data_IF_450427105680
#
_entry.id   IF_450427105680
#
_cell.length_a   1.000
_cell.length_b   1.000
_cell.length_c   1.000
_cell.angle_alpha   90.00
_cell.angle_beta   90.00
_cell.angle_gamma   90.00
#
_symmetry.space_group_name_H-M   'P 1'
#
loop_
_entity.id
_entity.type
_entity.pdbx_description
1 polymer ?
#
# COMPACT_ATOMS: atom_id res chain seq x y z
N UNK A 1 8.51 13.07 -27.07
CA UNK A 1 9.18 12.16 -26.33
C UNK A 1 8.72 11.09 -26.45
N UNK A 2 8.99 9.81 -26.07
CA UNK A 2 8.28 8.79 -25.68
C UNK A 2 7.30 8.87 -24.32
N UNK A 3 6.17 8.13 -24.67
CA UNK A 3 5.19 8.12 -23.81
C UNK A 3 5.43 7.40 -22.18
N UNK A 4 6.49 6.92 -22.30
CA UNK A 4 7.27 5.84 -21.23
C UNK A 4 7.97 6.96 -20.24
N UNK A 5 8.45 7.83 -21.25
CA UNK A 5 9.82 8.97 -20.34
C UNK A 5 9.11 9.90 -19.71
N UNK A 6 7.74 10.67 -20.29
CA UNK A 6 6.43 11.25 -20.00
C UNK A 6 6.25 11.39 -18.51
N UNK A 7 6.00 9.66 -18.09
CA UNK A 7 5.03 9.04 -17.14
C UNK A 7 6.33 8.91 -16.34
N UNK A 8 7.75 8.80 -16.62
CA UNK A 8 8.76 8.84 -15.77
C UNK A 8 8.97 9.81 -14.91
N UNK A 9 8.96 10.76 -15.99
CA UNK A 9 9.42 12.38 -15.04
C UNK A 9 8.09 12.99 -14.50
N UNK A 10 7.12 12.70 -14.72
CA UNK A 10 5.36 12.89 -13.97
C UNK A 10 5.94 12.32 -12.42
N UNK A 11 6.29 10.74 -12.30
CA UNK A 11 6.57 9.99 -11.14
C UNK A 11 7.73 10.61 -10.38
N UNK A 12 8.89 11.05 -11.06
CA UNK A 12 9.72 11.87 -10.01
C UNK A 12 9.59 12.97 -10.29
N UNK A 13 8.64 13.57 -10.23
CA UNK A 13 7.95 14.89 -10.24
C UNK A 13 7.21 15.06 -8.66
N UNK A 14 6.35 14.08 -8.98
CA UNK A 14 5.39 13.42 -7.82
C UNK A 14 6.63 13.43 -6.27
N UNK A 15 7.14 12.24 -6.34
CA UNK A 15 8.50 11.83 -5.40
C UNK A 15 9.00 13.09 -4.86
N UNK A 16 9.79 14.23 -5.85
CA UNK A 16 10.58 14.88 -5.47
C UNK A 16 9.26 16.24 -5.06
N UNK A 17 8.03 16.21 -5.14
CA UNK A 17 7.09 17.75 -4.28
C UNK A 17 6.75 16.64 -3.16
N UNK A 18 6.34 15.10 -3.09
CA UNK A 18 6.07 14.95 -1.73
C UNK A 18 7.47 14.73 -1.03
N UNK A 19 8.39 14.56 -1.39
CA UNK A 19 9.54 14.73 -0.65
C UNK A 19 9.73 16.25 0.12
N UNK A 20 9.92 17.58 -0.46
CA UNK A 20 10.02 18.61 -0.16
C UNK A 20 9.28 19.13 0.50
N UNK A 21 7.78 18.64 0.16
CA UNK A 21 6.22 19.31 0.61
C UNK A 21 5.73 17.67 1.50
N UNK A 22 5.36 18.48 2.88
CA UNK A 22 4.74 18.17 3.93
C UNK A 22 3.17 17.04 3.36
N UNK A 23 3.34 16.47 2.30
CA UNK A 23 1.78 16.18 1.35
C UNK A 23 1.80 14.67 0.92
N UNK A 24 0.60 13.87 1.01
CA UNK A 24 0.66 12.22 1.23
C UNK A 24 0.96 12.36 -0.19
N UNK A 25 2.41 11.39 -0.27
CA UNK A 25 2.16 11.01 -1.59
C UNK A 25 1.60 9.97 -2.47
N UNK A 26 0.85 9.08 -1.99
CA UNK A 26 0.31 8.58 -2.44
C UNK A 26 -1.12 9.30 -2.84
N UNK A 27 -2.18 10.17 -2.60
CA UNK A 27 -3.18 11.04 -2.76
C UNK A 27 -2.24 11.75 -4.04
N UNK A 28 -1.08 12.48 -3.70
CA UNK A 28 -0.75 13.62 -5.33
C UNK A 28 -0.17 12.02 -6.09
N UNK A 29 0.11 11.07 -6.28
CA UNK A 29 0.67 10.37 -7.46
C UNK A 29 -0.86 9.61 -7.80
N UNK A 30 -1.74 9.36 -6.94
CA UNK A 30 -2.93 8.71 -7.37
C UNK A 30 -3.51 10.02 -8.67
N UNK A 31 -4.15 11.31 -8.01
CA UNK A 31 -4.25 12.70 -8.53
C UNK A 31 -3.67 12.71 -9.89
N UNK A 32 -2.09 13.01 -9.74
CA UNK A 32 -1.26 12.94 -10.88
C UNK A 32 -1.47 12.23 -11.83
N UNK A 33 -1.57 10.52 -11.66
CA UNK A 33 -2.06 9.30 -12.48
C UNK A 33 -3.56 9.75 -13.30
N UNK A 34 -4.04 10.43 -13.06
CA UNK A 34 -5.43 11.03 -13.45
C UNK A 34 -5.28 11.71 -14.69
N UNK A 35 -4.41 12.99 -13.95
CA UNK A 35 -4.22 14.33 -14.71
C UNK A 35 -3.71 13.41 -16.07
N UNK A 36 -2.35 12.95 -15.77
CA UNK A 36 -1.16 12.46 -16.90
C UNK A 36 -2.29 11.47 -17.65
N UNK A 37 -3.13 10.61 -17.37
CA UNK A 37 -3.64 9.92 -18.15
C UNK A 37 -4.53 10.61 -18.88
N UNK A 38 -5.63 11.39 -19.00
CA UNK A 38 -6.25 12.64 -19.22
C UNK A 38 -5.71 13.56 -20.26
N UNK A 39 -4.28 14.00 -20.18
CA UNK A 39 -3.66 14.49 -20.74
C UNK A 39 -3.06 13.84 -22.34
N UNK A 40 -2.51 12.47 -21.74
CA UNK A 40 -2.36 11.42 -22.64
C UNK A 40 -2.63 10.71 -23.59
N UNK A 41 -4.12 10.17 -22.77
CA UNK A 41 -4.68 9.01 -23.72
C UNK A 41 -5.81 9.85 -23.85
N UNK A 42 -6.50 10.85 -23.42
CA UNK A 42 -7.81 11.62 -23.38
C UNK A 42 -8.42 12.28 -24.60
N UNK A 43 -6.88 12.39 -25.37
CA UNK A 43 -7.35 12.94 -26.91
C UNK A 43 -7.27 12.39 -28.24
N UNK A 44 -6.66 11.05 -27.93
CA UNK A 44 -6.44 10.00 -28.83
C UNK A 44 -7.44 9.15 -28.77
N UNK A 45 -8.38 8.47 -29.91
CA UNK A 45 -9.65 7.79 -29.51
C UNK A 45 -9.29 6.09 -29.49
N UNK A 46 -7.74 5.76 -29.49
CA UNK A 46 -7.34 4.23 -29.44
C UNK A 46 -7.52 3.61 -28.34
N UNK A 47 -7.87 4.49 -27.12
CA UNK A 47 -7.78 3.78 -25.23
C UNK A 47 -8.79 4.55 -24.86
N UNK A 48 -10.36 3.90 -24.16
CA UNK A 48 -11.22 4.90 -23.42
C UNK A 48 -10.36 5.29 -22.56
N UNK A 49 -10.46 6.15 -21.84
CA UNK A 49 -10.02 6.97 -20.74
C UNK A 49 -10.13 6.29 -19.31
N UNK A 50 -11.18 5.65 -19.41
CA UNK A 50 -11.58 4.21 -18.44
C UNK A 50 -11.08 3.61 -18.48
N UNK A 51 -10.51 2.69 -19.48
CA UNK A 51 -9.94 1.62 -19.52
C UNK A 51 -7.78 2.52 -19.33
N UNK A 52 -7.97 3.36 -20.10
CA UNK A 52 -6.11 3.83 -19.58
C UNK A 52 -5.82 4.67 -18.27
N UNK A 53 -7.10 4.84 -17.13
CA UNK A 53 -7.10 4.77 -15.81
C UNK A 53 -7.51 4.04 -15.35
N UNK A 54 -8.32 2.88 -15.23
CA UNK A 54 -8.44 1.93 -14.15
C UNK A 54 -8.34 0.78 -14.34
N UNK A 55 -8.11 0.64 -15.89
CA UNK A 55 -7.39 -0.89 -16.48
C UNK A 55 -5.78 -0.85 -15.77
N UNK A 56 -5.43 0.11 -15.31
CA UNK A 56 -3.88 -0.14 -14.99
C UNK A 56 -3.74 -0.02 -13.04
N UNK A 57 -5.26 0.34 -12.59
CA UNK A 57 -5.17 0.96 -11.57
C UNK A 57 -5.08 -0.64 -10.31
N UNK A 58 -4.29 -1.28 -9.68
CA UNK A 58 -4.71 -2.28 -8.92
C UNK A 58 -5.65 -2.64 -8.14
N UNK A 59 -6.74 -2.22 -8.77
CA UNK A 59 -8.19 -2.20 -7.51
C UNK A 59 -8.01 -3.37 -6.76
N UNK A 60 -8.10 -4.73 -7.01
CA UNK A 60 -7.77 -5.86 -6.16
C UNK A 60 -6.78 -5.76 -5.07
N UNK A 61 -5.57 -5.63 -5.03
CA UNK A 61 -4.27 -4.88 -4.29
C UNK A 61 -4.67 -4.13 -3.20
N UNK A 62 -5.41 -2.57 -3.97
CA UNK A 62 -6.17 -1.49 -2.95
C UNK A 62 -7.01 -1.94 -2.20
N UNK A 63 -8.02 -2.78 -2.63
CA UNK A 63 -9.09 -3.46 -1.39
C UNK A 63 -8.18 -4.42 -0.75
N UNK A 64 -7.50 -5.36 -1.10
CA UNK A 64 -6.73 -6.19 -0.20
C UNK A 64 -6.11 -4.91 1.50
N UNK A 65 -5.51 -4.37 0.79
CA UNK A 65 -4.09 -3.56 1.26
C UNK A 65 -4.86 -2.90 2.59
N UNK A 66 -6.20 -2.44 2.16
CA UNK A 66 -6.78 -1.39 3.01
C UNK A 66 -7.82 -2.31 3.86
N UNK A 67 -8.64 -3.75 3.42
CA UNK A 67 -8.94 -4.33 4.40
C UNK A 67 -8.62 -5.34 5.34
N UNK A 68 -6.85 -5.00 5.08
CA UNK A 68 -6.23 -5.97 6.33
C UNK A 68 -5.73 -4.88 6.91
N UNK A 69 -5.47 -3.36 6.73
CA UNK A 69 -5.72 -2.57 7.20
C UNK A 69 -6.52 -2.10 8.40
N UNK A 70 -7.85 -2.29 8.29
CA UNK A 70 -8.62 -2.63 8.79
C UNK A 70 -9.29 -3.29 10.20
N UNK A 71 -8.63 -4.06 9.31
CA UNK A 71 -9.00 -5.92 10.46
C UNK A 71 -8.04 -5.49 11.13
N UNK A 72 -6.77 -5.08 10.89
CA UNK A 72 -5.73 -4.96 12.06
C UNK A 72 -6.18 -3.82 12.93
N UNK A 73 -7.01 -2.67 12.92
CA UNK A 73 -7.35 -1.66 13.21
C UNK A 73 -8.57 -2.35 14.09
N UNK A 74 -9.18 -2.90 14.32
CA UNK A 74 -10.40 -3.55 14.74
C UNK A 74 -9.70 -4.33 15.29
N UNK A 75 -9.05 -5.61 14.99
CA UNK A 75 -8.05 -6.17 16.12
C UNK A 75 -7.25 -5.28 17.29
N UNK A 76 -6.71 -4.44 16.99
CA UNK A 76 -5.65 -3.81 17.58
C UNK A 76 -6.97 -2.92 18.79
N UNK A 77 -7.98 -2.73 18.41
CA UNK A 77 -8.97 -1.60 19.10
C UNK A 77 -9.36 -2.31 20.07
N UNK A 78 -10.00 -3.50 19.81
CA UNK A 78 -10.93 -4.74 20.59
C UNK A 78 -9.31 -5.62 21.49
N UNK A 79 -8.03 -5.19 21.62
CA UNK A 79 -7.15 -5.84 22.13
C UNK A 79 -6.77 -6.91 21.83
N UNK A 80 -7.45 -7.58 20.77
CA UNK A 80 -6.65 -9.37 20.45
C UNK A 80 -5.45 -9.23 19.97
N UNK A 81 -4.79 -7.61 19.19
CA UNK A 81 -3.47 -7.97 19.25
C UNK A 81 -2.59 -8.37 20.01
N UNK A 82 -3.09 -6.96 21.34
CA UNK A 82 -2.42 -7.13 22.30
C UNK A 82 -2.64 -8.33 23.07
N UNK A 83 -3.48 -8.97 22.86
CA UNK A 83 -3.36 -10.54 23.48
C UNK A 83 -2.40 -11.14 23.21
N UNK A 84 -2.69 -11.20 21.69
CA UNK A 84 -1.67 -11.92 21.04
C UNK A 84 -0.18 -11.63 21.18
N UNK A 85 0.53 -10.94 21.07
CA UNK A 85 1.69 -9.94 21.51
C UNK A 85 1.97 -10.91 22.91
N UNK A 86 1.18 -10.37 23.78
CA UNK A 86 1.39 -11.18 25.37
C UNK A 86 1.62 -12.71 25.14
N UNK A 87 0.77 -13.09 24.57
CA UNK A 87 0.69 -15.04 24.42
C UNK A 87 2.28 -15.44 24.09
N UNK A 88 2.46 -14.67 22.87
CA UNK A 88 3.66 -14.96 21.99
C UNK A 88 5.28 -14.38 22.71
N UNK A 89 5.09 -13.32 23.58
CA UNK A 89 6.02 -13.24 24.73
C UNK A 89 6.04 -13.87 25.80
N UNK A 90 4.81 -14.15 26.51
CA UNK A 90 4.86 -15.68 27.39
C UNK A 90 5.39 -16.83 26.93
N UNK A 91 4.99 -17.16 25.87
CA UNK A 91 5.62 -18.79 25.13
C UNK A 91 7.21 -18.75 24.99
N UNK A 92 7.28 -17.34 24.93
CA UNK A 92 9.16 -17.08 24.87
C UNK A 92 10.48 -18.20 25.96
N UNK A 93 9.18 -18.17 27.16
CA UNK A 93 9.48 -18.32 28.35
C UNK A 93 10.86 -17.22 28.93
N UNK A 94 10.77 -16.22 28.53
CA UNK A 94 12.03 -15.10 29.25
C UNK A 94 12.94 -15.03 28.51
N UNK A 95 13.26 -16.23 27.14
CA UNK A 95 14.64 -16.00 26.55
C UNK A 95 14.11 -14.81 25.70
N UNK A 96 15.13 -13.63 26.18
CA UNK A 96 15.24 -12.54 24.81
C UNK A 96 15.93 -13.08 23.65
N UNK A 97 16.58 -13.97 22.97
CA UNK A 97 16.74 -14.19 21.78
C UNK A 97 15.40 -15.24 21.21
N UNK A 98 14.91 -15.32 22.16
CA UNK A 98 13.64 -16.24 21.45
C UNK A 98 12.06 -15.04 20.89
N UNK A 99 12.21 -13.92 21.31
CA UNK A 99 11.14 -13.18 21.05
C UNK A 99 10.98 -12.99 19.82
N UNK A 100 12.35 -12.29 19.26
CA UNK A 100 12.22 -11.84 17.56
C UNK A 100 11.02 -13.06 16.69
N UNK A 101 12.15 -14.37 16.99
CA UNK A 101 11.27 -15.62 16.05
C UNK A 101 9.92 -16.01 16.74
N UNK A 102 10.03 -15.76 18.04
CA UNK A 102 7.85 -15.37 18.15
C UNK A 102 6.80 -14.55 17.52
N UNK A 103 7.47 -13.47 17.27
CA UNK A 103 7.16 -12.37 16.90
C UNK A 103 6.95 -12.40 15.62
N UNK A 104 8.38 -13.08 14.39
CA UNK A 104 8.30 -13.24 13.52
C UNK A 104 7.30 -15.09 12.86
N UNK A 105 6.75 -15.45 13.79
CA UNK A 105 6.23 -16.59 13.29
C UNK A 105 4.58 -16.07 13.71
N UNK A 106 4.48 -15.36 14.54
CA UNK A 106 2.89 -14.40 14.72
C UNK A 106 2.57 -13.66 13.72
N UNK A 107 3.54 -12.62 13.03
CA UNK A 107 3.43 -11.97 12.14
C UNK A 107 3.50 -13.14 10.55
N UNK A 108 4.17 -13.74 10.22
CA UNK A 108 4.18 -14.43 9.17
C UNK A 108 2.81 -15.18 9.36
N UNK A 109 2.02 -15.83 9.92
CA UNK A 109 1.18 -16.79 10.30
C UNK A 109 -0.17 -15.57 10.00
N UNK A 110 0.06 -14.84 10.47
CA UNK A 110 -1.05 -13.48 9.92
C UNK A 110 -0.89 -12.97 9.00
N UNK A 111 0.10 -12.41 8.20
CA UNK A 111 0.06 -11.81 6.73
C UNK A 111 0.10 -13.64 5.98
N UNK A 112 0.49 -14.80 6.18
CA UNK A 112 -0.35 -16.39 5.29
C UNK A 112 -1.63 -16.01 5.41
N UNK A 113 -2.28 -15.46 6.44
CA UNK A 113 -3.87 -15.92 6.10
C UNK A 113 -4.81 -14.65 5.15
N UNK A 114 -3.56 -13.87 4.77
CA UNK A 114 -4.30 -11.95 4.03
C UNK A 114 -3.50 -12.92 2.66
N UNK A 115 -3.25 -14.02 2.36
CA UNK A 115 -2.89 -14.44 0.31
C UNK A 115 -4.29 -15.21 -0.20
#
# INVERSE_FOLDING_TARGET
MSVELVLILVLLLVFLIATVLPVHMGALALVAAFIAAYFIYGLDEELPYDDAVFGFFPGDLFVVLVGVTYLFAIAKNNGTVDWLVHAAVKASGGRLAAIPWAMFTVTGALTAIGG
#
